data_IF_104568387803
#
_entry.id   IF_104568387803
#
_cell.length_a   1.000
_cell.length_b   1.000
_cell.length_c   1.000
_cell.angle_alpha   90.00
_cell.angle_beta   90.00
_cell.angle_gamma   90.00
#
_symmetry.space_group_name_H-M   'P 1'
#
loop_
_entity.id
_entity.type
_entity.pdbx_description
1 polymer ?
#
# COMPACT_ATOMS: atom_id res chain seq x y z
N UNK A 1 -12.94 -17.44 -1.80
CA UNK A 1 -11.57 -17.99 -1.64
C UNK A 1 -10.36 -18.42 -2.40
N UNK A 2 -10.37 -17.60 -3.12
CA UNK A 2 -9.24 -17.77 -4.40
C UNK A 2 -7.79 -16.14 -4.63
N UNK A 3 -8.92 -15.47 -4.48
CA UNK A 3 -7.71 -14.29 -4.16
C UNK A 3 -6.59 -14.37 -3.18
N UNK A 4 -6.56 -15.44 -2.23
CA UNK A 4 -5.33 -15.47 -1.24
C UNK A 4 -4.25 -16.67 -1.81
N UNK A 5 -4.75 -17.22 -2.68
CA UNK A 5 -4.24 -18.44 -3.28
C UNK A 5 -3.06 -18.10 -4.53
N UNK A 6 -3.42 -16.99 -4.82
CA UNK A 6 -2.75 -16.36 -6.32
C UNK A 6 -1.31 -15.46 -5.55
N UNK A 7 -0.87 -15.38 -4.23
CA UNK A 7 0.48 -14.93 -3.86
C UNK A 7 0.89 -13.67 -4.48
N UNK A 8 -0.37 -13.03 -4.79
CA UNK A 8 -0.21 -11.57 -5.19
C UNK A 8 -0.37 -10.64 -4.07
N UNK A 9 0.30 -10.89 -3.07
CA UNK A 9 1.28 -9.66 -1.86
C UNK A 9 0.78 -8.21 -2.51
N UNK A 10 1.85 -8.44 -3.74
CA UNK A 10 1.88 -6.91 -4.01
C UNK A 10 1.14 -6.24 -4.93
N UNK A 11 -0.03 -6.96 -5.81
CA UNK A 11 -1.49 -6.39 -6.07
C UNK A 11 -2.38 -6.54 -4.99
N UNK A 12 -2.42 -6.89 -4.27
CA UNK A 12 -3.46 -7.23 -2.51
C UNK A 12 -3.06 -5.45 -1.95
N UNK A 13 -1.60 -5.57 -2.03
CA UNK A 13 -0.86 -4.04 -1.34
C UNK A 13 -1.50 -3.08 -2.05
N UNK A 14 -1.25 -3.10 -3.60
CA UNK A 14 -1.94 -2.21 -4.22
C UNK A 14 -3.36 -1.45 -4.33
N UNK A 15 -4.21 -2.82 -4.49
CA UNK A 15 -5.42 -2.58 -4.37
C UNK A 15 -5.68 -2.04 -3.20
N UNK A 16 -5.58 -2.37 -2.15
CA UNK A 16 -5.79 -1.94 -0.37
C UNK A 16 -5.09 -0.39 -0.40
N UNK A 17 -3.94 -0.12 -0.80
CA UNK A 17 -3.99 1.47 -1.29
C UNK A 17 -4.84 2.03 -1.72
N UNK A 18 -4.69 1.63 -3.09
CA UNK A 18 -5.67 2.90 -3.89
C UNK A 18 -7.34 3.18 -3.57
N UNK A 19 -7.88 2.02 -2.96
CA UNK A 19 -9.21 1.78 -2.43
C UNK A 19 -9.49 2.37 -1.05
N UNK A 20 -8.45 2.66 -0.39
CA UNK A 20 -8.21 3.32 1.14
C UNK A 20 -7.86 5.02 0.64
N UNK A 21 -7.49 5.15 -0.16
CA UNK A 21 -7.18 6.54 -0.89
C UNK A 21 -8.89 7.32 -1.70
N UNK A 22 -8.78 6.43 -2.78
CA UNK A 22 -9.80 6.39 -3.39
C UNK A 22 -11.40 6.74 -2.54
N UNK A 23 -11.65 5.65 -1.57
CA UNK A 23 -12.77 5.95 0.10
C UNK A 23 -12.30 7.36 0.57
N UNK A 24 -11.10 8.13 1.15
CA UNK A 24 -10.93 9.20 1.93
C UNK A 24 -11.31 10.37 0.93
N UNK A 25 -10.95 10.21 -0.05
CA UNK A 25 -11.42 11.36 -1.43
C UNK A 25 -12.83 11.13 -1.48
N UNK A 26 -13.64 10.13 -1.89
CA UNK A 26 -14.65 9.82 -2.06
C UNK A 26 -15.60 10.63 -0.51
N UNK A 27 -15.31 10.38 0.72
CA UNK A 27 -15.63 10.94 1.93
C UNK A 27 -15.90 12.43 1.97
N UNK A 28 -14.57 12.93 1.31
CA UNK A 28 -14.44 14.18 1.52
C UNK A 28 -15.23 15.16 0.10
N UNK A 29 -15.42 14.46 -0.40
CA UNK A 29 -16.12 15.14 -1.97
C UNK A 29 -17.41 15.18 -1.70
N UNK A 30 -18.09 14.15 -0.58
CA UNK A 30 -19.49 14.13 0.25
C UNK A 30 -19.59 15.27 1.07
N UNK A 31 -18.56 15.39 2.10
CA UNK A 31 -18.92 15.92 3.23
C UNK A 31 -18.60 17.67 2.96
N UNK A 32 -17.68 17.88 2.15
CA UNK A 32 -17.23 18.90 1.61
C UNK A 32 -17.83 19.69 0.57
N UNK A 33 -18.61 19.44 -0.30
CA UNK A 33 -19.46 19.12 -1.60
C UNK A 33 -19.69 20.94 -1.79
N UNK A 34 -20.40 21.11 -0.68
CA UNK A 34 -20.80 22.59 -1.03
C UNK A 34 -20.04 23.77 0.12
N UNK A 35 -19.02 23.65 1.12
CA UNK A 35 -18.24 24.23 1.91
C UNK A 35 -16.71 24.06 1.83
N UNK A 36 -16.19 25.38 2.01
CA UNK A 36 -14.57 24.73 2.42
C UNK A 36 -14.45 25.19 3.41
N UNK A 37 -15.41 24.94 4.26
CA UNK A 37 -15.41 25.35 5.82
C UNK A 37 -14.66 24.32 6.69
N UNK A 38 -13.90 24.43 7.31
CA UNK A 38 -12.88 24.00 8.53
C UNK A 38 -13.81 23.25 9.24
N UNK A 39 -14.59 22.06 9.29
CA UNK A 39 -15.55 21.63 10.03
C UNK A 39 -15.24 20.37 11.03
N UNK A 40 -13.97 19.73 10.68
CA UNK A 40 -13.35 18.77 11.01
C UNK A 40 -11.54 18.91 10.85
N UNK A 41 -10.64 20.17 11.77
CA UNK A 41 -9.63 19.92 11.46
C UNK A 41 -8.73 18.54 11.70
N UNK A 42 -9.15 17.83 12.71
CA UNK A 42 -8.36 16.29 12.95
C UNK A 42 -8.31 15.00 12.09
N UNK A 43 -10.07 16.23 10.74
CA UNK A 43 -10.09 15.20 9.75
C UNK A 43 -9.39 15.27 8.20
N UNK A 44 -8.85 16.40 8.50
CA UNK A 44 -8.17 17.30 7.21
C UNK A 44 -6.54 16.79 7.70
N UNK A 45 -6.36 16.48 8.93
CA UNK A 45 -4.82 16.26 9.18
C UNK A 45 -4.75 14.95 8.75
N UNK A 46 -6.11 13.67 9.21
CA UNK A 46 -5.64 12.08 9.07
C UNK A 46 -5.61 11.61 7.54
N UNK A 47 -6.70 12.49 6.64
CA UNK A 47 -6.19 12.39 5.62
C UNK A 47 -5.66 12.75 4.53
N UNK A 48 -5.18 13.89 5.02
CA UNK A 48 -3.71 14.68 4.68
C UNK A 48 -2.43 13.50 4.48
N UNK A 49 -2.46 12.86 5.75
CA UNK A 49 -1.37 11.66 6.18
C UNK A 49 -1.09 10.57 5.45
N UNK A 50 -2.52 9.78 5.39
CA UNK A 50 -2.95 8.81 4.85
C UNK A 50 -2.91 8.85 2.69
N UNK A 51 -3.39 10.09 2.73
CA UNK A 51 -3.08 10.23 1.00
C UNK A 51 -1.33 10.44 0.68
N UNK A 52 -0.48 11.31 1.63
CA UNK A 52 0.56 11.22 1.48
C UNK A 52 1.56 10.23 1.38
N UNK A 53 1.20 9.22 2.42
CA UNK A 53 1.69 7.79 2.96
C UNK A 53 1.14 6.94 1.54
N UNK A 54 -0.12 6.97 0.71
CA UNK A 54 -0.55 6.06 -0.34
C UNK A 54 0.13 6.22 -1.36
N UNK A 55 1.05 7.36 -2.07
CA UNK A 55 1.65 7.54 -2.73
C UNK A 55 2.80 6.63 -2.76
N UNK A 56 3.59 6.58 -1.56
CA UNK A 56 4.74 5.78 -1.43
C UNK A 56 4.34 4.49 -1.35
N UNK A 57 3.21 4.14 -0.68
CA UNK A 57 2.54 2.87 -0.54
C UNK A 57 2.49 1.94 -2.00
N UNK A 58 1.96 2.92 -2.65
CA UNK A 58 1.71 2.40 -4.22
C UNK A 58 3.42 2.23 -5.11
N UNK A 59 4.15 3.14 -5.22
CA UNK A 59 5.30 3.09 -5.55
C UNK A 59 5.84 1.43 -5.12
N UNK A 60 6.04 1.63 -3.27
CA UNK A 60 6.30 0.13 -2.62
C UNK A 60 5.41 -1.00 -2.76
N UNK A 61 4.68 -1.15 -3.32
CA UNK A 61 3.53 -2.33 -3.89
C UNK A 61 4.36 -2.64 -5.22
N UNK A 62 4.20 -1.73 -6.18
CA UNK A 62 4.98 -1.36 -7.99
C UNK A 62 5.87 -2.44 -7.92
N UNK A 63 7.19 -1.95 -6.70
CA UNK A 63 8.26 -2.66 -6.53
C UNK A 63 8.15 -4.13 -6.71
N UNK A 64 7.59 -4.16 -5.54
CA UNK A 64 7.33 -5.83 -4.93
C UNK A 64 7.02 -6.64 -6.23
N UNK A 65 5.48 -6.21 -6.97
CA UNK A 65 5.11 -6.73 -7.92
C UNK A 65 6.33 -6.85 -8.84
N UNK A 66 6.73 -5.97 -9.40
CA UNK A 66 8.52 -6.15 -10.16
C UNK A 66 9.16 -7.15 -10.17
N UNK A 67 9.39 -7.15 -8.36
CA UNK A 67 10.51 -7.69 -7.89
C UNK A 67 10.22 -9.93 -8.50
N UNK A 68 8.87 -9.29 -7.68
CA UNK A 68 8.03 -11.16 -8.32
C UNK A 68 8.51 -11.47 -9.73
N UNK A 69 7.93 -10.64 -10.38
CA UNK A 69 7.51 -10.65 -11.92
C UNK A 69 9.63 -10.86 -12.62
N UNK A 70 10.13 -10.45 -11.68
CA UNK A 70 12.12 -10.61 -11.92
C UNK A 70 12.00 -11.62 -11.46
N UNK A 71 11.65 -12.45 -10.20
CA UNK A 71 12.19 -13.76 -10.23
C UNK A 71 11.46 -14.74 -10.79
N UNK A 72 9.94 -14.72 -11.43
CA UNK A 72 9.61 -15.43 -12.32
C UNK A 72 10.75 -15.69 -13.57
N UNK A 73 10.72 -14.19 -13.84
CA UNK A 73 11.55 -14.12 -15.36
C UNK A 73 12.65 -14.37 -15.25
N UNK A 74 13.12 -14.59 -14.36
CA UNK A 74 14.93 -15.04 -14.00
C UNK A 74 14.78 -16.47 -13.48
N UNK A 75 14.07 -17.22 -13.06
CA UNK A 75 14.02 -18.43 -12.14
C UNK A 75 14.04 -19.43 -13.28
N UNK A 76 14.75 -20.28 -14.17
CA UNK A 76 14.63 -21.59 -14.98
C UNK A 76 13.77 -22.58 -14.42
N UNK A 77 14.47 -22.69 -13.12
CA UNK A 77 14.00 -24.92 -12.68
C UNK A 77 14.20 -24.68 -11.46
N UNK A 78 14.22 -24.23 -10.53
CA UNK A 78 14.14 -24.21 -8.85
C UNK A 78 13.11 -24.08 -8.21
N UNK A 79 13.00 -25.54 -7.05
CA UNK A 79 12.13 -25.85 -6.17
C UNK A 79 12.03 -25.04 -5.48
N UNK A 80 11.41 -23.54 -5.11
CA UNK A 80 11.64 -22.50 -3.84
C UNK A 80 10.88 -23.46 -3.21
N UNK A 81 11.76 -23.82 -1.66
CA UNK A 81 11.19 -24.21 -0.67
C UNK A 81 10.12 -23.38 0.36
N UNK A 82 9.07 -24.12 0.55
CA UNK A 82 8.16 -23.51 1.32
C UNK A 82 7.95 -22.52 2.21
N UNK A 83 9.53 -22.44 2.77
CA UNK A 83 9.92 -21.64 3.74
C UNK A 83 10.43 -20.01 3.23
N UNK A 84 11.46 -20.48 2.34
CA UNK A 84 11.77 -19.41 1.47
C UNK A 84 10.92 -18.60 0.81
N UNK A 85 9.21 -19.17 0.58
CA UNK A 85 7.88 -18.83 0.17
C UNK A 85 7.49 -17.86 1.06
N UNK A 86 7.73 -18.29 2.39
CA UNK A 86 6.91 -17.44 3.47
C UNK A 86 7.83 -16.51 3.81
N UNK A 87 9.19 -16.47 3.77
CA UNK A 87 10.25 -15.36 4.19
C UNK A 87 9.81 -14.56 2.80
N UNK A 88 9.81 -14.77 1.67
CA UNK A 88 9.43 -13.26 0.61
C UNK A 88 7.86 -12.72 1.07
N UNK A 89 7.11 -13.47 1.25
CA UNK A 89 6.15 -12.68 2.07
C UNK A 89 6.24 -11.46 2.76
N UNK A 90 6.94 -11.92 4.22
CA UNK A 90 6.84 -11.06 5.26
C UNK A 90 7.94 -10.05 4.66
N UNK A 91 8.70 -10.13 3.73
CA UNK A 91 9.81 -9.31 2.94
C UNK A 91 8.82 -8.19 1.84
N UNK A 92 8.18 -9.18 1.30
CA UNK A 92 7.35 -7.82 0.45
C UNK A 92 6.13 -7.36 1.40
N UNK A 93 5.60 -7.55 2.40
CA UNK A 93 4.78 -7.20 3.67
C UNK A 93 5.42 -5.93 3.95
N UNK A 94 7.02 -6.55 4.70
CA UNK A 94 7.62 -5.37 5.05
C UNK A 94 8.12 -3.98 4.67
N UNK A 95 8.27 -4.55 2.72
CA UNK A 95 8.41 -3.32 2.25
C UNK A 95 6.76 -2.76 1.84
N UNK A 96 5.87 -3.09 1.17
CA UNK A 96 4.64 -2.50 1.20
C UNK A 96 4.42 -1.57 2.48
N UNK A 97 4.18 -2.21 3.55
CA UNK A 97 3.47 -1.14 4.11
C UNK A 97 4.71 -0.46 5.16
N UNK A 98 5.74 -1.16 5.21
CA UNK A 98 7.18 -0.31 6.47
C UNK A 98 7.60 1.08 5.60
N UNK A 99 7.57 0.95 4.70
CA UNK A 99 7.83 2.28 3.78
C UNK A 99 6.86 3.17 3.91
N UNK A 100 5.78 3.34 3.54
CA UNK A 100 5.10 3.82 4.08
C UNK A 100 4.35 4.18 5.37
N UNK A 101 4.45 3.34 6.17
CA UNK A 101 4.35 3.52 7.82
C UNK A 101 5.42 4.05 8.31
N UNK A 102 6.60 4.63 7.54
CA UNK A 102 7.95 4.98 8.04
C UNK A 102 7.60 6.54 7.56
N UNK A 103 7.04 6.44 6.13
CA UNK A 103 6.96 8.22 5.53
C UNK A 103 5.87 8.97 6.03
N UNK A 104 4.98 7.89 6.81
CA UNK A 104 4.06 8.66 7.42
C UNK A 104 4.53 9.09 8.79
N UNK A 105 5.14 8.52 9.47
CA UNK A 105 5.51 8.72 11.06
C UNK A 105 6.69 9.54 10.80
N UNK A 106 7.66 9.85 10.01
CA UNK A 106 8.58 10.90 9.80
C UNK A 106 7.84 12.27 9.17
N UNK A 107 6.38 11.89 8.81
CA UNK A 107 5.70 13.25 8.58
C UNK A 107 5.37 14.11 9.51
N UNK A 108 5.27 13.05 10.83
CA UNK A 108 4.80 13.76 11.91
C UNK A 108 5.64 14.58 13.02
N UNK A 109 7.43 14.63 12.59
CA UNK A 109 8.29 15.32 12.87
C UNK A 109 8.51 16.74 12.12
N UNK A 110 8.10 16.38 10.85
CA UNK A 110 7.95 18.13 10.17
C UNK A 110 6.75 18.58 10.17
#
# INVERSE_FOLDING_TARGET
YWHLEAWNVGCILYICWISLCSLLNGINAIIWRNDAIIRAPVWGDITMRIIYGEAHGIIAASLVINRRLYKIASTTSVSISRAQRRRAIYVDLAIGLGIPIVTIALLWFV
#
